data_IF_212519210590
#
_entry.id   IF_212519210590
#
_cell.length_a   1.000
_cell.length_b   1.000
_cell.length_c   1.000
_cell.angle_alpha   90.00
_cell.angle_beta   90.00
_cell.angle_gamma   90.00
#
_symmetry.space_group_name_H-M   'P 1'
#
loop_
_entity.id
_entity.type
_entity.pdbx_description
1 polymer ?
#
# COMPACT_ATOMS: atom_id res chain seq x y z
N UNK A 1 -12.25 -16.92 -0.95
CA UNK A 1 -12.69 -17.77 -1.62
C UNK A 1 -11.60 -19.02 -1.10
N UNK A 2 -12.46 -20.59 -1.05
CA UNK A 2 -11.54 -21.36 -1.12
C UNK A 2 -10.57 -21.82 -2.10
N UNK A 3 -9.18 -22.02 -1.84
CA UNK A 3 -8.41 -22.43 -3.10
C UNK A 3 -9.27 -23.26 -3.98
N UNK A 4 -10.15 -24.32 -3.90
CA UNK A 4 -10.49 -25.32 -4.56
C UNK A 4 -11.93 -24.91 -5.52
N UNK A 5 -12.23 -23.75 -4.96
CA UNK A 5 -13.35 -22.75 -5.28
C UNK A 5 -12.84 -22.07 -7.03
N UNK A 6 -11.56 -21.00 -6.33
CA UNK A 6 -10.83 -20.37 -7.70
C UNK A 6 -10.11 -21.55 -8.65
N UNK A 7 -10.26 -22.71 -8.64
CA UNK A 7 -9.72 -23.69 -9.66
C UNK A 7 -11.02 -23.93 -10.68
N UNK A 8 -12.22 -23.58 -10.15
CA UNK A 8 -13.32 -23.89 -11.25
C UNK A 8 -13.84 -22.38 -11.57
N UNK A 9 -13.47 -21.44 -11.18
CA UNK A 9 -13.70 -20.10 -11.90
C UNK A 9 -13.01 -20.11 -13.47
N UNK A 10 -14.30 -19.20 -14.32
CA UNK A 10 -13.44 -19.17 -15.77
C UNK A 10 -12.92 -17.86 -15.49
N UNK A 11 -11.82 -17.52 -16.45
CA UNK A 11 -10.94 -17.03 -16.77
C UNK A 11 -11.89 -15.25 -16.34
N UNK A 12 -12.99 -15.22 -16.83
CA UNK A 12 -13.27 -14.21 -16.94
C UNK A 12 -13.75 -13.81 -15.05
N UNK A 13 -14.49 -14.47 -15.14
CA UNK A 13 -14.49 -14.72 -13.25
C UNK A 13 -13.58 -13.99 -12.64
N UNK A 14 -12.30 -15.04 -12.62
CA UNK A 14 -10.99 -14.77 -12.06
C UNK A 14 -10.77 -13.01 -12.26
N UNK A 15 -10.72 -12.58 -13.37
CA UNK A 15 -10.81 -11.15 -13.46
C UNK A 15 -11.58 -10.24 -13.16
N UNK A 16 -12.85 -10.62 -12.96
CA UNK A 16 -13.91 -9.62 -11.97
C UNK A 16 -13.55 -9.43 -11.10
N UNK A 17 -13.10 -10.70 -10.28
CA UNK A 17 -12.50 -10.98 -9.13
C UNK A 17 -11.48 -9.77 -8.19
N UNK A 18 -11.16 -9.12 -8.94
CA UNK A 18 -9.92 -8.00 -9.02
C UNK A 18 -10.37 -6.96 -9.82
N UNK A 19 -11.09 -6.59 -10.63
CA UNK A 19 -11.78 -5.28 -11.28
C UNK A 19 -12.51 -4.61 -10.26
N UNK A 20 -11.60 -3.55 -9.37
CA UNK A 20 -12.08 -3.11 -8.44
C UNK A 20 -12.69 -1.67 -9.06
N UNK A 21 -12.41 -0.97 -10.00
CA UNK A 21 -13.45 -0.25 -10.81
C UNK A 21 -14.71 -0.83 -11.34
N UNK A 22 -14.33 -1.83 -11.58
CA UNK A 22 -15.74 -2.08 -12.25
C UNK A 22 -16.87 -2.22 -11.21
N UNK A 23 -16.46 -2.82 -9.54
CA UNK A 23 -16.76 -2.42 -8.39
C UNK A 23 -17.09 -1.49 -7.68
N UNK A 24 -17.08 -0.49 -8.10
CA UNK A 24 -17.13 0.82 -7.18
C UNK A 24 -17.00 2.09 -9.13
N UNK A 25 -18.36 2.12 -8.86
CA UNK A 25 -18.89 3.37 -10.07
C UNK A 25 -17.93 4.47 -9.84
N UNK A 26 -17.84 5.12 -8.89
CA UNK A 26 -17.79 6.35 -8.58
C UNK A 26 -15.89 6.69 -8.31
N UNK A 27 -15.61 5.07 -8.23
CA UNK A 27 -13.79 4.82 -8.12
C UNK A 27 -13.15 5.67 -8.81
N UNK A 28 -13.13 5.92 -10.26
CA UNK A 28 -12.82 6.16 -11.13
C UNK A 28 -12.58 8.16 -10.85
N UNK A 29 -13.77 8.42 -10.68
CA UNK A 29 -14.07 10.11 -10.29
C UNK A 29 -12.94 10.45 -8.84
N UNK A 30 -13.06 9.51 -7.84
CA UNK A 30 -12.37 9.55 -6.62
C UNK A 30 -11.03 9.69 -6.92
N UNK A 31 -10.65 8.86 -7.85
CA UNK A 31 -9.24 8.89 -7.99
C UNK A 31 -8.64 10.24 -8.70
N UNK A 32 -9.58 10.43 -9.20
CA UNK A 32 -9.27 11.94 -10.28
C UNK A 32 -9.06 13.08 -9.54
N UNK A 33 -10.17 13.04 -8.19
CA UNK A 33 -10.30 14.50 -7.71
C UNK A 33 -9.27 13.75 -6.71
N UNK A 34 -8.68 12.96 -6.42
CA UNK A 34 -7.64 12.62 -5.45
C UNK A 34 -5.97 13.08 -6.07
N UNK A 35 -6.17 13.20 -7.41
CA UNK A 35 -4.90 13.50 -8.22
C UNK A 35 -4.78 14.84 -8.37
N UNK A 36 -6.05 15.59 -8.31
CA UNK A 36 -5.98 17.04 -8.22
C UNK A 36 -5.54 17.78 -7.25
N UNK A 37 -6.56 17.49 -6.02
CA UNK A 37 -5.88 17.84 -4.66
C UNK A 37 -4.47 17.97 -4.59
N UNK A 38 -3.87 16.11 -4.78
CA UNK A 38 -2.39 15.71 -4.93
C UNK A 38 -1.45 17.29 -5.30
N UNK A 39 -2.01 17.02 -6.62
CA UNK A 39 -1.35 18.44 -7.46
C UNK A 39 -1.48 19.46 -6.53
N UNK A 40 -2.26 20.28 -6.16
CA UNK A 40 -2.46 21.20 -5.37
C UNK A 40 -1.69 21.26 -4.05
N UNK A 41 -1.57 20.21 -3.17
CA UNK A 41 -0.69 19.98 -2.13
C UNK A 41 0.52 19.61 -2.30
N UNK A 42 0.94 19.19 -3.30
CA UNK A 42 2.59 19.34 -3.87
C UNK A 42 2.63 20.32 -4.10
N UNK A 43 2.11 21.43 -4.82
CA UNK A 43 2.72 23.09 -5.26
C UNK A 43 2.30 23.81 -4.08
N UNK A 44 1.52 23.50 -2.93
CA UNK A 44 1.66 24.45 -1.27
C UNK A 44 3.08 24.35 -0.39
N UNK A 45 3.66 22.65 -1.29
CA UNK A 45 5.01 22.43 -0.39
C UNK A 45 6.06 21.70 -1.31
N UNK A 46 6.38 22.53 -2.28
CA UNK A 46 7.41 21.95 -3.08
C UNK A 46 8.90 21.61 -2.83
N UNK A 47 9.39 22.16 -1.24
CA UNK A 47 10.53 21.89 -1.53
C UNK A 47 11.12 20.58 -1.01
N UNK A 48 10.73 19.87 -0.51
CA UNK A 48 11.08 17.98 -0.50
C UNK A 48 10.92 17.21 -1.65
N UNK A 49 10.39 17.52 -3.29
CA UNK A 49 9.55 17.03 -3.86
C UNK A 49 10.81 16.34 -4.47
N UNK A 50 10.35 15.04 -5.39
CA UNK A 50 11.18 14.67 -6.27
C UNK A 50 12.56 13.85 -6.14
N UNK A 51 12.62 14.05 -4.84
CA UNK A 51 13.76 13.26 -4.20
C UNK A 51 14.24 11.83 -4.93
N UNK A 52 15.52 12.15 -5.63
CA UNK A 52 15.82 10.52 -6.57
C UNK A 52 16.70 10.07 -5.24
N UNK A 53 16.26 8.70 -5.46
CA UNK A 53 17.00 7.67 -4.79
C UNK A 53 17.65 6.14 -5.72
N UNK A 54 17.07 6.35 -6.92
CA UNK A 54 17.78 5.66 -7.44
C UNK A 54 17.56 6.24 -9.30
N UNK A 55 18.31 5.81 -10.35
CA UNK A 55 18.81 6.18 -11.87
C UNK A 55 17.26 6.39 -12.68
N UNK A 56 16.36 5.08 -12.36
CA UNK A 56 15.14 5.04 -13.07
C UNK A 56 14.16 6.53 -12.96
N UNK A 57 13.77 6.93 -13.49
CA UNK A 57 12.53 8.09 -13.51
C UNK A 57 11.60 8.21 -12.31
N UNK A 58 11.08 6.82 -12.57
CA UNK A 58 10.17 6.46 -11.12
C UNK A 58 10.73 6.61 -9.64
N UNK A 59 11.87 6.36 -9.67
CA UNK A 59 12.69 6.37 -8.04
C UNK A 59 13.31 7.37 -7.57
N UNK A 60 12.23 8.01 -7.25
CA UNK A 60 11.66 9.40 -6.48
C UNK A 60 10.94 9.24 -5.03
N UNK A 61 11.04 10.29 -4.27
CA UNK A 61 10.54 10.56 -3.05
C UNK A 61 9.79 11.57 -2.85
N UNK A 62 8.90 12.12 -2.96
CA UNK A 62 8.16 13.39 -2.25
C UNK A 62 8.27 13.27 -0.55
N UNK A 63 9.03 14.10 -0.09
CA UNK A 63 9.03 14.39 1.30
C UNK A 63 7.90 15.86 1.50
N UNK A 64 7.40 15.09 2.83
CA UNK A 64 6.58 16.52 3.30
C UNK A 64 7.45 16.53 4.67
N UNK A 65 8.01 17.43 4.95
CA UNK A 65 8.60 17.43 6.33
C UNK A 65 7.47 18.19 7.49
N UNK A 66 8.19 18.10 8.96
CA UNK A 66 7.72 18.19 10.21
C UNK A 66 9.11 18.45 11.19
N UNK A 67 8.63 18.46 12.23
CA UNK A 67 9.46 18.79 13.63
C UNK A 67 10.72 17.74 13.64
N UNK A 68 11.59 17.85 14.07
CA UNK A 68 13.31 17.55 13.75
C UNK A 68 13.17 15.81 13.74
N UNK A 69 12.31 15.43 15.02
CA UNK A 69 12.12 13.60 15.12
C UNK A 69 10.18 13.56 15.29
N UNK A 70 10.17 14.45 14.09
CA UNK A 70 8.10 13.70 13.74
C UNK A 70 8.40 12.46 13.92
N UNK A 71 7.46 11.46 13.87
CA UNK A 71 7.32 10.64 12.87
C UNK A 71 6.81 10.49 11.96
N UNK A 72 7.29 9.46 10.83
CA UNK A 72 6.86 9.73 9.25
C UNK A 72 5.96 8.74 8.35
N UNK A 73 4.99 8.71 8.42
CA UNK A 73 4.12 7.80 7.64
C UNK A 73 5.13 8.01 5.92
N UNK A 74 5.62 6.78 5.56
CA UNK A 74 5.70 6.32 4.64
C UNK A 74 4.82 5.58 3.50
N UNK A 75 4.09 6.09 2.55
CA UNK A 75 3.58 5.99 1.93
C UNK A 75 3.56 5.26 0.31
N UNK A 76 3.10 4.05 0.05
CA UNK A 76 2.93 3.33 -1.22
C UNK A 76 1.72 3.38 -1.55
N UNK A 77 1.87 3.40 -2.66
CA UNK A 77 0.74 4.14 -3.97
C UNK A 77 0.20 2.43 -4.55
N UNK A 78 -1.29 2.41 -4.62
CA UNK A 78 -2.19 1.21 -5.40
C UNK A 78 -1.82 1.31 -6.71
N UNK A 79 -2.32 0.31 -7.21
CA UNK A 79 -2.67 0.71 -9.36
C UNK A 79 -2.04 -0.75 -9.92
N UNK A 80 -1.94 -2.03 -8.68
CA UNK A 80 -1.40 -3.14 -9.11
C UNK A 80 0.03 -3.54 -9.90
N UNK A 81 0.67 -2.72 -9.25
CA UNK A 81 2.04 -2.12 -9.76
C UNK A 81 2.55 -2.16 -11.04
N UNK A 82 1.22 -1.40 -11.86
CA UNK A 82 1.09 -1.02 -13.04
C UNK A 82 0.75 -0.12 -13.34
N UNK A 83 -0.05 1.03 -12.72
CA UNK A 83 -0.75 2.18 -12.57
C UNK A 83 -0.38 3.13 -11.55
N UNK A 84 -0.87 4.32 -11.87
CA UNK A 84 -0.67 5.29 -11.09
C UNK A 84 0.84 6.03 -10.45
N UNK A 85 0.96 7.24 -9.81
CA UNK A 85 2.50 7.30 -9.37
C UNK A 85 2.02 8.29 -8.21
N UNK A 86 3.46 7.96 -7.40
CA UNK A 86 3.44 8.66 -5.88
C UNK A 86 2.51 9.79 -6.25
N UNK A 87 2.69 11.13 -7.14
CA UNK A 87 2.47 12.55 -7.04
C UNK A 87 0.61 12.19 -6.84
N UNK A 88 -0.34 11.31 -7.28
CA UNK A 88 -1.35 11.49 -7.38
C UNK A 88 -2.29 11.35 -5.56
N UNK A 89 -1.10 10.48 -4.98
CA UNK A 89 -1.80 10.43 -3.29
C UNK A 89 -0.96 11.57 -2.76
N UNK A 90 -0.75 12.53 -2.67
CA UNK A 90 0.01 13.78 -1.31
C UNK A 90 -1.01 14.46 -0.46
N UNK A 91 -2.67 14.22 -0.75
CA UNK A 91 -3.07 14.52 -0.27
C UNK A 91 -3.81 13.97 0.66
N UNK A 92 -3.64 12.44 1.01
CA UNK A 92 -3.85 11.51 1.36
C UNK A 92 -3.18 12.25 2.55
N UNK A 93 -1.44 12.63 2.79
CA UNK A 93 -1.11 12.56 3.79
C UNK A 93 -1.66 13.90 4.79
N UNK A 94 -2.28 14.21 4.55
CA UNK A 94 -3.05 15.61 4.66
C UNK A 94 -3.83 14.71 6.54
N UNK A 95 -3.83 14.07 6.35
CA UNK A 95 -4.63 13.15 8.12
C UNK A 95 -3.52 13.43 8.80
N UNK A 96 -2.05 13.02 9.08
CA UNK A 96 -1.14 12.87 9.54
C UNK A 96 -0.57 13.91 9.49
N UNK A 97 -0.16 14.43 8.83
CA UNK A 97 0.08 16.08 8.50
C UNK A 97 -0.26 17.39 9.77
N UNK A 98 -1.67 16.78 9.68
CA UNK A 98 -2.30 17.57 10.89
C UNK A 98 -1.83 17.31 12.34
N UNK A 99 -1.52 16.15 12.30
CA UNK A 99 -0.76 16.02 14.00
C UNK A 99 0.58 16.10 13.79
N UNK A 100 1.31 17.00 13.20
CA UNK A 100 2.78 17.06 13.28
C UNK A 100 3.39 16.09 12.97
N UNK A 101 2.83 15.31 11.99
CA UNK A 101 4.06 13.84 11.31
C UNK A 101 4.49 14.37 9.82
N UNK A 102 5.41 13.56 9.62
CA UNK A 102 6.20 13.92 8.58
C UNK A 102 5.46 12.97 7.50
N UNK A 103 5.46 13.15 6.02
CA UNK A 103 4.96 12.10 5.53
C UNK A 103 6.50 12.16 4.27
N UNK A 104 6.35 10.37 3.44
CA UNK A 104 7.16 10.51 2.56
C UNK A 104 6.70 9.75 1.65
N UNK A 105 6.52 9.54 0.15
CA UNK A 105 5.62 8.93 -1.00
C UNK A 105 6.73 8.78 -2.03
N UNK A 106 7.62 7.19 -1.81
CA UNK A 106 8.26 6.96 -2.38
C UNK A 106 7.17 6.38 -3.75
N UNK A 107 7.72 6.65 -4.98
CA UNK A 107 7.41 6.31 -6.68
C UNK A 107 8.19 4.52 -6.41
N UNK A 108 7.81 4.00 -7.67
CA UNK A 108 8.60 3.22 -8.25
C UNK A 108 8.46 2.84 -9.31
N UNK A 109 9.24 1.82 -10.20
CA UNK A 109 9.09 1.13 -11.25
C UNK A 109 7.76 0.52 -11.66
N UNK A 110 6.99 0.58 -12.66
CA UNK A 110 6.10 -0.14 -12.72
C UNK A 110 5.90 -1.50 -13.98
N UNK A 111 5.44 -2.90 -13.70
CA UNK A 111 5.35 -3.60 -14.63
C UNK A 111 4.75 -2.97 -15.74
N UNK A 112 4.74 -3.73 -17.14
CA UNK A 112 6.27 -4.51 -17.11
C UNK A 112 7.20 -4.42 -17.28
N UNK A 113 7.66 -3.06 -17.08
CA UNK A 113 9.29 -2.07 -16.78
C UNK A 113 10.41 -3.10 -16.14
N UNK A 114 9.66 -3.77 -14.81
CA UNK A 114 10.19 -3.89 -13.93
C UNK A 114 9.71 -5.12 -13.64
N UNK A 115 10.14 -6.20 -12.59
CA UNK A 115 9.59 -7.35 -12.33
C UNK A 115 8.88 -6.79 -10.86
N UNK A 116 8.01 -8.00 -10.12
CA UNK A 116 7.77 -7.44 -8.78
C UNK A 116 9.09 -7.75 -7.81
N UNK A 117 9.75 -8.47 -8.07
CA UNK A 117 10.79 -8.90 -7.39
C UNK A 117 11.68 -7.28 -7.35
N UNK A 118 12.02 -6.47 -8.60
CA UNK A 118 12.25 -4.98 -8.73
C UNK A 118 12.05 -3.95 -7.60
N UNK A 119 10.46 -4.15 -8.00
CA UNK A 119 9.73 -3.22 -7.20
C UNK A 119 10.01 -3.41 -6.05
N UNK A 120 10.05 -4.68 -5.25
CA UNK A 120 10.24 -4.57 -4.09
C UNK A 120 11.55 -3.83 -3.16
N UNK A 121 12.72 -4.35 -4.65
CA UNK A 121 14.03 -3.87 -4.30
C UNK A 121 14.14 -2.83 -4.07
N UNK A 122 13.18 -2.10 -5.12
CA UNK A 122 13.38 -0.09 -5.38
C UNK A 122 12.53 0.39 -4.13
N UNK A 123 11.19 -0.40 -3.24
CA UNK A 123 10.84 0.19 -2.20
C UNK A 123 11.98 0.27 -1.30
N UNK A 124 12.85 -0.67 -0.84
CA UNK A 124 13.66 -0.61 0.40
C UNK A 124 14.81 -0.21 0.05
N UNK A 125 15.04 0.67 -1.56
CA UNK A 125 16.46 1.39 -1.80
C UNK A 125 15.64 2.71 -0.74
N UNK A 126 14.68 3.05 -1.52
CA UNK A 126 13.72 4.32 -1.33
C UNK A 126 13.47 4.93 0.23
N UNK A 127 13.36 3.18 1.50
CA UNK A 127 13.25 3.32 2.35
C UNK A 127 14.32 3.45 3.54
N UNK A 128 15.63 3.04 2.65
CA UNK A 128 17.26 3.59 2.96
C UNK A 128 17.58 5.23 2.62
N UNK A 129 16.75 5.65 1.51
CA UNK A 129 16.93 7.42 1.31
C UNK A 129 16.16 7.70 2.70
N UNK A 130 14.71 7.52 3.01
CA UNK A 130 13.69 8.52 4.35
C UNK A 130 14.84 7.71 5.28
N UNK A 131 15.31 6.83 5.84
CA UNK A 131 15.83 6.25 6.83
C UNK A 131 16.81 7.68 7.19
N UNK A 132 17.74 8.06 6.31
CA UNK A 132 18.83 8.82 6.30
C UNK A 132 18.28 10.06 6.20
N UNK A 133 17.30 10.49 5.75
CA UNK A 133 16.30 11.88 6.19
C UNK A 133 15.68 11.90 7.25
N UNK A 134 15.00 11.35 7.89
CA UNK A 134 13.97 11.05 8.81
C UNK A 134 14.90 10.71 9.91
N UNK A 135 14.58 11.39 11.17
CA UNK A 135 15.29 10.87 12.30
C UNK A 135 14.14 10.10 13.24
N UNK A 136 12.90 10.39 13.37
CA UNK A 136 11.75 10.20 13.77
C UNK A 136 11.99 8.87 13.61
N UNK A 137 10.76 7.73 14.30
CA UNK A 137 9.84 6.38 13.47
C UNK A 137 9.64 6.64 12.54
N UNK A 138 9.51 5.66 11.90
CA UNK A 138 9.07 5.30 10.38
C UNK A 138 7.89 4.13 10.20
N UNK A 139 6.56 4.93 10.18
CA UNK A 139 5.70 3.55 9.96
C UNK A 139 5.47 3.50 8.09
N UNK A 140 5.46 2.29 7.97
CA UNK A 140 5.25 1.92 6.41
C UNK A 140 3.86 1.74 6.10
N UNK A 141 3.22 2.05 5.08
CA UNK A 141 1.82 2.42 4.69
C UNK A 141 1.62 2.33 3.64
N UNK A 142 0.46 1.35 3.10
CA UNK A 142 -0.04 1.78 1.23
C UNK A 142 -1.46 0.83 1.17
N UNK A 143 -1.59 1.22 0.11
CA UNK A 143 -3.38 0.97 -0.55
C UNK A 143 -3.20 0.09 -1.41
N UNK A 144 -4.08 -1.11 -1.60
CA UNK A 144 -3.91 -1.81 -3.01
C UNK A 144 -2.30 -2.64 -2.95
N UNK A 145 -2.12 -2.42 -4.35
CA UNK A 145 -0.70 -3.32 -4.56
C UNK A 145 0.27 -2.20 -3.26
N UNK A 146 0.39 -1.34 -3.38
CA UNK A 146 1.25 -0.52 -2.35
C UNK A 146 1.01 -1.17 -1.09
N UNK A 147 -0.17 -1.67 -0.62
CA UNK A 147 -0.34 -2.30 0.88
C UNK A 147 0.51 -3.97 0.90
N UNK A 148 0.31 -4.34 -0.42
CA UNK A 148 1.45 -5.60 -0.52
C UNK A 148 3.09 -4.99 0.04
N UNK A 149 3.24 -4.04 -0.74
CA UNK A 149 4.54 -3.42 -0.77
C UNK A 149 5.46 -3.26 0.71
N UNK A 150 3.68 -2.38 1.56
CA UNK A 150 4.12 -2.40 2.72
C UNK A 150 4.80 -3.46 3.49
N UNK A 151 3.44 -4.29 3.57
CA UNK A 151 3.86 -5.94 4.56
C UNK A 151 5.51 -6.61 4.26
N UNK A 152 5.76 -6.59 2.58
CA UNK A 152 7.07 -6.55 2.46
C UNK A 152 8.38 -6.05 3.25
N UNK A 153 7.79 -4.38 3.07
CA UNK A 153 9.50 -3.36 3.70
C UNK A 153 8.91 -3.20 5.15
N UNK A 154 7.65 -3.66 5.58
CA UNK A 154 7.84 -3.82 7.52
C UNK A 154 9.00 -4.71 7.79
N UNK A 155 9.89 -5.79 7.61
CA UNK A 155 11.05 -5.92 7.65
C UNK A 155 12.36 -5.01 7.88
N UNK A 156 11.97 -3.78 7.12
CA UNK A 156 13.24 -2.87 7.46
C UNK A 156 13.52 -2.40 8.60
N UNK A 157 15.00 -1.95 9.04
CA UNK A 157 15.47 -1.63 10.12
C UNK A 157 14.52 -0.77 11.07
N UNK A 158 14.66 0.29 10.28
CA UNK A 158 14.21 1.50 10.51
C UNK A 158 12.68 1.59 10.75
N UNK A 159 12.13 0.69 10.12
CA UNK A 159 10.11 0.40 10.26
C UNK A 159 9.77 0.22 11.64
N UNK A 160 9.26 0.91 12.45
CA UNK A 160 8.48 0.39 13.59
C UNK A 160 7.43 -0.34 13.31
N UNK A 161 6.16 -0.30 12.84
CA UNK A 161 5.20 -0.52 12.35
C UNK A 161 5.01 -0.25 11.05
N UNK A 162 4.02 -0.71 10.50
CA UNK A 162 3.01 -0.79 9.22
C UNK A 162 1.44 -0.94 9.19
N UNK A 163 1.21 -0.38 8.22
CA UNK A 163 -0.47 -0.18 8.05
C UNK A 163 -0.87 -0.58 6.20
N UNK A 164 -1.24 -1.60 6.20
CA UNK A 164 -2.06 -2.29 4.68
C UNK A 164 -3.36 -2.11 4.65
N UNK A 165 -3.69 -1.02 3.26
CA UNK A 165 -5.07 -0.49 3.77
C UNK A 165 -5.49 -1.73 1.94
N UNK A 166 -6.79 -2.22 2.27
CA UNK A 166 -7.14 -2.97 1.27
C UNK A 166 -6.09 -3.62 0.47
N UNK A 167 -5.24 -4.67 0.97
CA UNK A 167 -4.23 -5.13 0.09
C UNK A 167 -4.56 -6.61 -0.18
N UNK A 168 -3.42 -6.73 -1.34
CA UNK A 168 -3.45 -8.57 -2.31
C UNK A 168 -2.33 -8.73 -1.39
N UNK A 169 -2.33 -9.67 -0.73
CA UNK A 169 -1.27 -10.77 -0.35
C UNK A 169 -0.78 -11.85 -0.24
N UNK A 170 -1.43 -12.84 -0.93
CA UNK A 170 -1.56 -13.87 -2.00
C UNK A 170 -1.40 -13.53 -3.03
N UNK A 171 -0.25 -13.32 -4.27
CA UNK A 171 0.15 -13.02 -5.61
C UNK A 171 -0.61 -14.84 -6.58
N UNK A 172 -0.75 -15.31 -5.73
CA UNK A 172 -1.38 -16.69 -6.37
C UNK A 172 -2.54 -16.54 -7.60
N UNK A 173 -3.05 -16.16 -6.66
CA UNK A 173 -4.84 -15.89 -7.66
C UNK A 173 -4.73 -14.56 -8.23
N UNK A 174 -3.62 -13.62 -7.72
CA UNK A 174 -3.24 -12.35 -9.17
C UNK A 174 -2.73 -13.67 -10.64
N UNK A 175 -1.65 -14.22 -10.25
CA UNK A 175 -1.22 -14.83 -11.71
C UNK A 175 -1.97 -15.23 -11.90
N UNK A 176 -3.44 -15.76 -11.93
CA UNK A 176 -4.12 -16.49 -12.72
C UNK A 176 -5.51 -15.07 -13.26
N UNK A 177 -4.94 -14.44 -13.22
CA UNK A 177 -5.78 -13.13 -13.94
C UNK A 177 -5.26 -12.58 -15.18
N UNK A 178 -5.75 -11.54 -15.89
CA UNK A 178 -4.89 -11.10 -17.05
C UNK A 178 -4.06 -10.00 -16.57
N UNK A 179 -4.01 -9.80 -14.97
CA UNK A 179 -2.96 -8.83 -14.37
C UNK A 179 -1.84 -9.18 -14.55
N UNK A 180 -1.65 -10.55 -15.01
CA UNK A 180 -0.22 -11.18 -14.69
C UNK A 180 0.31 -10.87 -16.38
N UNK A 181 -0.68 -10.87 -17.10
CA UNK A 181 -0.10 -10.19 -18.39
C UNK A 181 1.37 -9.21 -18.74
N UNK A 182 1.42 -8.69 -17.51
CA UNK A 182 2.33 -7.55 -17.65
C UNK A 182 3.05 -7.98 -16.35
N UNK A 183 2.70 -8.18 -15.13
CA UNK A 183 3.42 -8.76 -13.86
C UNK A 183 4.54 -9.41 -14.15
N UNK A 184 4.32 -10.90 -15.28
CA UNK A 184 4.58 -11.85 -15.45
C UNK A 184 5.22 -12.44 -14.38
N UNK A 185 4.41 -12.65 -13.51
CA UNK A 185 5.12 -13.65 -12.11
C UNK A 185 5.15 -14.86 -12.46
N UNK A 186 6.58 -15.55 -11.65
CA UNK A 186 6.93 -16.29 -11.93
C UNK A 186 6.05 -17.32 -10.49
N UNK A 187 5.94 -18.77 -10.17
CA UNK A 187 5.90 -19.34 -9.11
C UNK A 187 6.88 -18.80 -7.85
N UNK A 188 8.45 -18.93 -8.54
CA UNK A 188 8.99 -18.26 -7.37
C UNK A 188 8.80 -16.93 -6.88
N UNK A 189 8.44 -16.68 -7.60
CA UNK A 189 7.74 -14.46 -7.09
C UNK A 189 6.79 -15.08 -6.27
N UNK A 190 5.70 -15.75 -6.65
CA UNK A 190 4.71 -15.77 -5.90
C UNK A 190 5.06 -16.41 -4.72
N UNK A 191 5.71 -17.52 -4.48
CA UNK A 191 6.03 -17.96 -3.11
C UNK A 191 7.20 -17.14 -1.94
N UNK A 192 8.14 -16.10 -2.84
CA UNK A 192 8.73 -15.22 -1.73
C UNK A 192 8.22 -13.94 -1.97
N UNK A 193 7.10 -13.95 -3.13
CA UNK A 193 6.81 -12.50 -2.68
C UNK A 193 5.68 -12.52 -1.77
N UNK A 194 5.09 -13.14 -1.76
CA UNK A 194 2.99 -13.63 -0.76
C UNK A 194 3.69 -12.92 0.54
N UNK A 195 3.08 -12.00 0.79
CA UNK A 195 3.26 -12.07 2.55
C UNK A 195 2.55 -13.11 3.55
N UNK A 196 1.07 -13.84 3.37
CA UNK A 196 0.65 -14.63 3.71
C UNK A 196 1.44 -16.18 3.73
N UNK A 197 2.73 -16.47 3.28
CA UNK A 197 3.46 -17.50 2.50
C UNK A 197 4.61 -17.00 3.61
N UNK A 198 4.98 -16.00 3.61
CA UNK A 198 6.16 -15.56 4.55
C UNK A 198 6.00 -16.18 6.22
N UNK A 199 7.44 -16.31 6.53
CA UNK A 199 7.48 -16.18 8.40
C UNK A 199 6.72 -14.54 8.92
N UNK A 200 5.95 -14.40 9.72
CA UNK A 200 5.24 -13.16 10.18
C UNK A 200 6.24 -12.44 10.43
N UNK A 201 6.78 -10.82 10.10
CA UNK A 201 7.99 -9.78 10.68
C UNK A 201 7.38 -9.65 12.13
N UNK A 202 7.87 -9.84 13.75
CA UNK A 202 7.73 -9.38 14.61
C UNK A 202 7.25 -8.27 15.04
N UNK A 203 6.30 -7.24 13.94
CA UNK A 203 6.68 -5.84 13.99
C UNK A 203 5.07 -5.78 14.28
N UNK A 204 4.69 -4.50 14.88
CA UNK A 204 3.35 -4.41 14.27
C UNK A 204 2.51 -4.17 13.54
N UNK A 205 1.29 -4.70 12.39
CA UNK A 205 0.86 -4.48 11.32
C UNK A 205 -0.39 -4.59 11.26
N UNK A 206 -1.37 -2.98 10.92
CA UNK A 206 -2.42 -2.94 11.39
C UNK A 206 -3.18 -3.55 9.82
N UNK A 207 -4.04 -4.47 9.89
CA UNK A 207 -4.25 -4.40 8.23
C UNK A 207 -5.68 -4.30 7.86
N UNK A 208 -6.14 -3.22 7.33
CA UNK A 208 -7.37 -2.23 7.15
C UNK A 208 -7.74 -2.69 5.65
N UNK A 209 -9.53 -2.71 5.57
CA UNK A 209 -10.59 -3.12 4.72
C UNK A 209 -11.19 -2.31 4.61
N UNK A 210 -12.44 -2.04 3.58
CA UNK A 210 -13.15 -1.49 3.54
C UNK A 210 -14.59 -2.57 3.35
N UNK A 211 -15.84 -2.67 4.18
CA UNK A 211 -16.88 -3.90 3.95
C UNK A 211 -17.33 -4.07 2.27
N UNK A 212 -17.15 -2.96 1.91
CA UNK A 212 -18.10 -2.94 0.43
C UNK A 212 -16.77 -3.41 -0.51
N UNK A 213 -15.88 -3.94 -0.19
CA UNK A 213 -14.67 -3.98 -1.38
C UNK A 213 -15.17 -5.55 -1.54
N UNK A 214 -14.36 -5.81 -2.80
CA UNK A 214 -15.11 -7.34 -3.73
C UNK A 214 -14.14 -8.28 -2.60
N UNK A 215 -14.87 -9.49 -2.78
CA UNK A 215 -14.74 -10.81 -1.64
C UNK A 215 -13.11 -10.98 -1.75
N UNK A 216 -12.66 -10.85 -2.83
CA UNK A 216 -10.88 -11.34 -2.73
C UNK A 216 -9.81 -10.43 -1.90
N UNK A 217 -10.44 -9.20 -1.99
CA UNK A 217 -9.47 -8.13 -1.08
C UNK A 217 -9.76 -8.13 0.19
N UNK A 218 -11.06 -8.55 0.51
CA UNK A 218 -11.52 -8.66 2.07
C UNK A 218 -11.21 -10.00 2.48
N UNK A 219 -10.69 -10.97 1.63
CA UNK A 219 -10.68 -12.33 2.32
C UNK A 219 -8.42 -12.12 2.45
N UNK A 220 -8.49 -11.48 1.27
CA UNK A 220 -6.59 -11.45 1.05
C UNK A 220 -6.31 -10.65 2.84
N UNK A 221 -7.09 -9.62 3.07
CA UNK A 221 -6.64 -8.76 4.26
C UNK A 221 -6.97 -10.03 5.69
N UNK A 222 -8.10 -10.30 5.60
CA UNK A 222 -8.55 -11.68 6.92
C UNK A 222 -7.49 -12.52 6.87
N UNK A 223 -7.04 -13.15 5.29
CA UNK A 223 -5.75 -13.92 5.69
C UNK A 223 -4.28 -13.72 6.01
N UNK A 224 -4.03 -12.47 5.82
CA UNK A 224 -3.01 -11.94 6.07
C UNK A 224 -2.83 -11.62 7.91
N UNK A 225 -4.08 -11.19 8.50
CA UNK A 225 -4.55 -11.17 9.41
C UNK A 225 -4.50 -11.84 10.57
N UNK A 226 -4.99 -12.91 9.94
CA UNK A 226 -5.14 -14.74 10.91
C UNK A 226 -3.69 -15.30 10.67
N UNK A 227 -2.73 -15.42 9.51
CA UNK A 227 -1.52 -15.69 9.58
C UNK A 227 -0.75 -15.42 10.51
N UNK A 228 -1.04 -13.72 10.42
CA UNK A 228 -0.19 -13.35 11.89
C UNK A 228 -0.38 -13.68 12.58
N UNK A 229 -1.60 -13.42 13.67
CA UNK A 229 -2.16 -13.84 14.32
C UNK A 229 -1.38 -15.41 15.38
N UNK A 230 -2.20 -16.41 14.16
CA UNK A 230 -1.81 -17.73 14.23
C UNK A 230 -0.20 -17.31 15.19
N UNK A 231 0.84 -17.28 14.22
CA UNK A 231 2.26 -16.47 14.55
C UNK A 231 2.73 -16.15 15.82
N UNK A 232 1.56 -15.10 16.34
CA UNK A 232 1.65 -14.17 17.59
C UNK A 232 2.11 -13.16 17.19
N UNK A 233 2.56 -12.86 15.82
CA UNK A 233 2.84 -11.37 15.30
C UNK A 233 1.94 -10.56 15.50
N UNK A 234 2.46 -9.00 16.69
CA UNK A 234 1.55 -8.23 16.99
C UNK A 234 0.34 -7.36 15.50
N UNK A 235 -0.21 -6.99 15.98
CA UNK A 235 -1.33 -5.98 14.63
C UNK A 235 -2.79 -6.02 15.08
N UNK A 236 -3.88 -5.37 14.20
CA UNK A 236 -5.00 -5.01 14.37
C UNK A 236 -5.62 -5.03 13.04
N UNK A 237 -6.91 -5.70 12.66
CA UNK A 237 -7.87 -6.05 11.79
C UNK A 237 -8.92 -4.81 12.01
N UNK A 238 -9.03 -3.76 11.28
CA UNK A 238 -9.78 -2.32 10.79
C UNK A 238 -10.84 -2.69 9.79
N UNK A 239 -12.23 -4.03 10.05
CA UNK A 239 -13.29 -3.35 9.40
C UNK A 239 -13.77 -2.42 8.96
N UNK A 240 -13.64 -1.28 7.79
CA UNK A 240 -14.19 0.14 7.27
C UNK A 240 -15.56 -0.44 7.14
N UNK A 241 -16.68 0.32 7.93
CA UNK A 241 -18.27 -0.05 7.68
C UNK A 241 -18.35 0.75 6.45
N UNK A 242 -19.01 0.30 5.44
CA UNK A 242 -19.53 1.11 4.59
C UNK A 242 -18.78 1.60 3.82
N UNK A 243 -17.52 1.25 3.52
CA UNK A 243 -16.30 1.98 2.40
C UNK A 243 -16.06 0.40 1.58
N UNK A 244 -15.93 0.98 -0.07
CA UNK A 244 -15.53 0.11 -0.75
C UNK A 244 -13.72 0.59 -0.86
N UNK A 245 -13.25 -0.04 -1.88
CA UNK A 245 -11.81 -0.26 -2.00
C UNK A 245 -11.16 1.30 -2.14
N UNK A 246 -11.67 2.74 -2.57
CA UNK A 246 -11.10 4.22 -2.99
C UNK A 246 -11.97 4.82 -1.91
N UNK A 247 -13.13 4.58 -1.55
CA UNK A 247 -13.62 5.66 -0.34
C UNK A 247 -12.52 5.59 1.23
N UNK A 248 -12.56 3.87 0.97
CA UNK A 248 -11.76 3.87 2.62
C UNK A 248 -10.41 4.37 2.28
N UNK A 249 -9.67 5.52 1.49
CA UNK A 249 -9.07 6.24 1.45
C UNK A 249 -9.28 7.62 2.04
N UNK A 250 -10.48 7.94 2.25
CA UNK A 250 -10.83 9.10 3.02
C UNK A 250 -10.70 9.03 4.10
N UNK A 251 -10.71 7.72 5.01
CA UNK A 251 -10.20 7.90 6.26
C UNK A 251 -8.63 7.67 6.82
N UNK A 252 -7.84 7.80 5.92
CA UNK A 252 -6.11 8.21 5.69
C UNK A 252 -6.15 9.82 5.55
N UNK A 253 -7.28 10.39 4.86
CA UNK A 253 -7.48 12.07 4.27
C UNK A 253 -7.36 12.48 5.42
N UNK A 254 -8.37 12.11 5.95
CA UNK A 254 -9.29 12.89 7.61
C UNK A 254 -7.92 13.07 8.55
N UNK A 255 -8.30 13.98 9.32
CA UNK A 255 -6.97 13.99 10.55
C UNK A 255 -7.71 13.04 11.64
N UNK A 256 -8.95 12.95 12.23
CA UNK A 256 -9.64 12.07 12.39
C UNK A 256 -10.23 10.59 12.43
N UNK A 257 -9.95 10.43 11.00
CA UNK A 257 -10.44 9.08 9.89
C UNK A 257 -9.28 7.86 10.70
N UNK A 258 -10.35 6.98 10.71
CA UNK A 258 -10.06 5.37 11.38
C UNK A 258 -8.30 5.09 11.12
N UNK A 259 -7.78 5.80 9.84
CA UNK A 259 -6.55 4.61 9.29
C UNK A 259 -5.88 6.23 9.40
N UNK A 260 -5.53 7.49 9.51
CA UNK A 260 -4.92 8.15 10.44
C UNK A 260 -4.70 7.58 11.74
N UNK A 261 -5.84 7.86 12.62
CA UNK A 261 -5.78 7.32 13.85
C UNK A 261 -4.57 5.45 14.15
N UNK A 262 -4.98 4.89 13.47
CA UNK A 262 -4.31 3.46 13.40
C UNK A 262 -3.01 3.44 13.10
N UNK A 263 -2.85 4.79 12.08
CA UNK A 263 -1.51 5.00 11.30
C UNK A 263 -0.40 5.32 12.64
N UNK A 264 -0.94 6.19 13.36
CA UNK A 264 -0.73 7.43 14.46
C UNK A 264 -0.26 6.25 16.08
N UNK A 265 -0.49 5.16 16.36
CA UNK A 265 -0.57 4.23 17.37
C UNK A 265 0.50 3.03 16.96
N UNK A 266 1.22 3.24 15.73
CA UNK A 266 2.27 2.41 15.26
C UNK A 266 3.76 2.88 15.36
N UNK A 267 3.46 4.19 16.32
CA UNK A 267 4.59 4.71 16.49
C UNK A 267 4.55 5.64 17.62
#
# INVERSE_FOLDING_TARGET
>A
MKRQDWARLSQAERDAAYDNLAAAPDGAARLEALRLDSAAARAADPVGLDRPYGPAPRERVDFFAAGPRAPCLVFLHGGYWQRNAREDFAALMEGVRAHGWAAALPGYTLAPEASLTRIVEEVHEALDLVAARIAGPLVVSGWSAGAHLAAMALGHARVVGGLGISGVYDLGAVRDTRLNQALRLTEAEVERLSPVRLPPVPKPFTVAYGTRELPELVESSRALFAHREVAGAPGRLLALQEHDHFSVLDELRAPNGALTLAARMLA
#
